data_IF_358790618230
#
_entry.id   IF_358790618230
#
_cell.length_a   1.000
_cell.length_b   1.000
_cell.length_c   1.000
_cell.angle_alpha   90.00
_cell.angle_beta   90.00
_cell.angle_gamma   90.00
#
_symmetry.space_group_name_H-M   'P 1'
#
loop_
_entity.id
_entity.type
_entity.pdbx_description
1 polymer ?
#
# COMPACT_ATOMS: atom_id res chain seq x y z
N UNK A 1 -17.81 -5.20 -6.51
CA UNK A 1 -16.81 -4.32 -7.22
C UNK A 1 -16.12 -5.79 -7.31
N UNK A 2 -14.88 -5.74 -8.12
CA UNK A 2 -14.10 -6.94 -8.66
C UNK A 2 -13.03 -6.87 -7.69
N UNK A 3 -12.82 -7.88 -7.35
CA UNK A 3 -10.98 -7.28 -6.59
C UNK A 3 -10.23 -7.93 -7.34
N UNK A 4 -10.39 -8.29 -9.16
CA UNK A 4 -9.83 -8.59 -9.78
C UNK A 4 -9.20 -6.95 -10.63
N UNK A 5 -10.22 -5.95 -10.42
CA UNK A 5 -10.18 -4.81 -11.29
C UNK A 5 -9.03 -3.90 -10.36
N UNK A 6 -9.16 -3.69 -8.98
CA UNK A 6 -8.29 -3.14 -7.99
C UNK A 6 -6.58 -3.91 -8.31
N UNK A 7 -6.49 -4.71 -8.46
CA UNK A 7 -4.84 -5.32 -8.70
C UNK A 7 -4.20 -5.04 -9.89
N UNK A 8 -5.31 -4.86 -10.84
CA UNK A 8 -4.92 -4.31 -12.01
C UNK A 8 -4.15 -2.97 -12.43
N UNK A 9 -5.53 -2.43 -11.31
CA UNK A 9 -5.06 -0.56 -11.08
C UNK A 9 -3.96 -0.78 -10.68
N UNK A 10 -3.07 -1.28 -9.41
CA UNK A 10 -1.97 -1.21 -9.00
C UNK A 10 -1.15 -1.54 -9.64
N UNK A 11 -0.75 -2.92 -10.61
CA UNK A 11 0.20 -2.87 -11.21
C UNK A 11 0.58 -2.17 -12.75
N UNK A 12 -0.64 -1.78 -13.08
CA UNK A 12 -0.77 0.00 -14.14
C UNK A 12 0.15 1.36 -13.53
N UNK A 13 -0.57 1.15 -12.38
CA UNK A 13 0.40 2.02 -11.03
C UNK A 13 1.96 2.12 -11.01
N UNK A 14 2.16 0.97 -10.39
CA UNK A 14 3.45 0.03 -10.49
C UNK A 14 4.51 0.76 -11.76
N UNK A 15 3.93 0.38 -12.95
CA UNK A 15 4.26 0.53 -14.07
C UNK A 15 5.13 2.29 -14.31
N UNK A 16 3.61 2.51 -14.17
CA UNK A 16 3.74 4.53 -14.39
C UNK A 16 4.85 5.15 -13.69
N UNK A 17 4.96 4.49 -12.31
CA UNK A 17 5.75 5.18 -11.04
C UNK A 17 7.39 4.49 -11.71
N UNK A 18 7.49 3.56 -12.05
CA UNK A 18 8.78 3.27 -13.19
C UNK A 18 9.23 3.59 -14.15
N UNK A 19 7.87 4.13 -15.03
CA UNK A 19 8.40 4.48 -16.18
C UNK A 19 8.83 6.60 -15.77
N UNK A 20 7.94 7.05 -15.02
CA UNK A 20 8.48 8.18 -14.37
C UNK A 20 10.06 8.18 -13.92
N UNK A 21 10.03 7.79 -13.01
CA UNK A 21 11.77 7.63 -12.37
C UNK A 21 12.34 7.19 -13.97
N UNK A 22 12.46 6.29 -14.62
CA UNK A 22 13.39 6.21 -15.81
C UNK A 22 13.23 7.15 -16.84
N UNK A 23 11.81 8.22 -17.20
CA UNK A 23 11.80 9.48 -17.68
C UNK A 23 12.68 10.42 -17.25
N UNK A 24 12.66 10.73 -16.02
CA UNK A 24 13.01 11.39 -14.97
C UNK A 24 14.70 11.45 -14.90
N UNK A 25 15.68 10.14 -15.25
CA UNK A 25 17.10 9.83 -15.40
C UNK A 25 17.45 9.87 -13.84
N UNK A 26 16.24 9.55 -12.64
CA UNK A 26 17.02 9.80 -11.63
C UNK A 26 18.12 8.43 -11.15
N UNK A 27 17.67 7.69 -11.45
CA UNK A 27 18.78 6.71 -10.76
C UNK A 27 18.07 5.64 -9.91
N UNK A 28 18.76 5.09 -8.85
CA UNK A 28 17.69 4.89 -7.74
C UNK A 28 16.79 5.47 -6.85
N UNK A 29 15.88 5.55 -6.48
CA UNK A 29 15.28 6.46 -5.42
C UNK A 29 14.97 6.20 -4.17
N UNK A 30 14.50 6.79 -3.24
CA UNK A 30 13.59 6.79 -2.31
C UNK A 30 12.20 6.88 -2.09
N UNK A 31 11.70 5.66 -2.41
CA UNK A 31 10.11 5.43 -2.62
C UNK A 31 9.38 5.46 -1.33
N UNK A 32 8.39 6.40 -1.10
CA UNK A 32 7.29 6.21 0.12
C UNK A 32 6.22 5.89 -0.39
N UNK A 33 5.60 5.08 0.45
CA UNK A 33 3.97 4.87 0.02
C UNK A 33 3.09 5.05 1.03
N UNK A 34 2.35 5.70 1.26
CA UNK A 34 1.22 6.06 2.21
C UNK A 34 -0.87 5.45 1.62
N UNK A 35 -1.35 5.08 2.62
CA UNK A 35 -2.25 4.47 2.64
C UNK A 35 -2.54 3.97 0.96
N UNK A 36 -3.24 3.40 0.10
CA UNK A 36 -3.24 2.52 -0.93
C UNK A 36 -1.68 2.60 -2.07
N UNK A 37 -1.08 3.92 -1.64
CA UNK A 37 0.11 3.53 -2.22
C UNK A 37 1.51 3.03 -1.62
N UNK A 38 0.80 2.24 -0.58
CA UNK A 38 2.13 1.72 0.20
C UNK A 38 1.89 0.03 -1.02
N UNK A 39 0.74 -0.28 -1.28
CA UNK A 39 0.46 -1.78 -2.18
C UNK A 39 1.19 -1.29 -3.48
N UNK A 40 0.82 -0.07 -4.12
CA UNK A 40 1.71 0.40 -5.38
C UNK A 40 3.39 0.58 -5.24
N UNK A 41 3.69 0.88 -3.99
CA UNK A 41 5.14 1.10 -4.19
C UNK A 41 6.03 -0.24 -3.28
N UNK A 42 4.85 -1.09 -3.12
CA UNK A 42 5.63 -2.40 -3.22
C UNK A 42 5.47 -3.32 -4.20
N UNK A 43 4.44 -3.11 -5.45
CA UNK A 43 4.48 -3.64 -6.66
C UNK A 43 5.25 -2.62 -7.36
N UNK A 44 6.10 -1.97 -6.97
CA UNK A 44 7.30 -1.01 -8.11
C UNK A 44 8.55 -1.74 -7.51
N UNK A 45 8.32 -2.23 -5.89
CA UNK A 45 9.90 -2.81 -5.47
C UNK A 45 10.07 -3.94 -6.26
N UNK A 46 8.88 -4.69 -6.18
CA UNK A 46 8.87 -6.39 -6.27
C UNK A 46 9.23 -6.72 -7.88
N UNK A 47 8.97 -5.54 -8.85
CA UNK A 47 8.95 -5.82 -10.48
C UNK A 47 10.16 -4.47 -10.73
N UNK A 48 10.66 -3.86 -10.16
CA UNK A 48 11.54 -2.91 -10.36
C UNK A 48 12.40 -2.70 -9.63
N UNK A 49 13.19 -3.72 -8.96
CA UNK A 49 13.66 -3.59 -7.62
C UNK A 49 15.23 -2.83 -7.67
N UNK A 50 15.43 -2.74 -8.76
CA UNK A 50 16.57 -2.21 -9.51
C UNK A 50 16.99 -0.24 -9.71
N UNK A 51 15.63 0.16 -9.46
CA UNK A 51 14.70 1.59 -9.26
C UNK A 51 15.33 2.07 -7.77
N UNK A 52 14.78 1.08 -6.99
CA UNK A 52 14.84 1.22 -5.89
C UNK A 52 15.82 1.36 -4.38
N UNK A 53 15.94 2.67 -3.63
CA UNK A 53 17.23 2.10 -3.14
C UNK A 53 16.79 2.16 -1.62
N UNK A 54 15.46 2.81 -0.94
CA UNK A 54 15.20 2.74 0.02
C UNK A 54 13.38 2.44 -0.05
N UNK A 55 12.84 2.15 0.75
CA UNK A 55 11.15 1.91 0.56
C UNK A 55 10.35 2.01 2.08
N UNK A 56 9.45 3.24 1.89
CA UNK A 56 9.83 3.39 3.06
C UNK A 56 7.48 3.93 3.38
N UNK A 57 6.72 2.85 4.49
CA UNK A 57 5.94 2.80 4.41
C UNK A 57 4.95 3.28 5.48
N UNK A 58 4.94 4.63 5.61
CA UNK A 58 4.28 5.36 6.62
C UNK A 58 2.47 5.27 6.63
N UNK A 59 2.18 4.55 7.31
CA UNK A 59 0.64 3.68 7.32
C UNK A 59 -0.10 3.05 5.58
N UNK A 60 1.12 2.51 4.81
CA UNK A 60 0.84 1.91 4.15
C UNK A 60 -0.09 0.80 3.99
N UNK A 61 -1.04 0.75 3.14
CA UNK A 61 -2.06 -0.63 3.06
C UNK A 61 -0.70 -1.48 2.13
N UNK A 62 -0.95 -2.75 2.55
CA UNK A 62 -0.43 -3.76 1.42
C UNK A 62 -1.18 -4.78 1.83
N UNK A 63 -1.35 -4.90 0.33
CA UNK A 63 -2.77 -6.06 -0.29
C UNK A 63 -1.80 -7.02 -0.66
N UNK A 64 -1.45 -8.10 -0.29
CA UNK A 64 -0.87 -9.64 -0.29
C UNK A 64 -1.84 -10.06 -0.46
N UNK A 65 -1.40 -10.72 -1.31
CA UNK A 65 -2.69 -12.26 -2.01
C UNK A 65 -1.89 -13.01 -1.59
N UNK A 66 -2.16 -13.56 -0.61
CA UNK A 66 -1.80 -14.67 0.34
C UNK A 66 -2.55 -16.15 -0.90
N UNK A 67 -2.06 -17.08 -1.30
CA UNK A 67 -2.66 -18.10 -2.00
C UNK A 67 -3.79 -18.43 -1.41
N UNK A 68 -4.96 -19.44 -1.86
CA UNK A 68 -5.86 -19.71 -1.00
C UNK A 68 -5.66 -21.26 -0.94
N UNK A 69 -4.50 -21.57 0.15
CA UNK A 69 -4.12 -22.33 0.71
C UNK A 69 -4.55 -22.35 2.21
N UNK A 70 -4.70 -23.72 3.07
CA UNK A 70 -5.16 -23.58 4.34
C UNK A 70 -4.19 -22.65 5.53
N UNK A 71 -2.66 -22.71 4.53
CA UNK A 71 -1.64 -21.18 5.40
C UNK A 71 -2.65 -20.16 5.20
N UNK A 72 -2.61 -19.69 4.12
CA UNK A 72 -2.34 -18.24 3.43
C UNK A 72 -3.88 -17.89 4.11
N UNK A 73 -5.03 -18.61 4.58
CA UNK A 73 -6.21 -18.44 5.11
C UNK A 73 -5.97 -18.34 6.81
N UNK A 74 -5.26 -18.90 7.44
CA UNK A 74 -4.26 -18.43 8.71
C UNK A 74 -3.75 -17.53 8.87
N UNK A 75 -3.24 -16.43 7.88
CA UNK A 75 -2.17 -14.98 7.82
C UNK A 75 -3.11 -14.17 7.48
N UNK A 76 -4.55 -14.14 6.77
CA UNK A 76 -5.10 -13.08 6.58
C UNK A 76 -6.31 -12.63 7.80
N UNK A 77 -6.37 -14.02 8.61
CA UNK A 77 -7.77 -13.97 9.40
C UNK A 77 -7.30 -12.53 10.91
N UNK A 78 -5.79 -12.42 10.62
CA UNK A 78 -5.07 -11.30 11.96
C UNK A 78 -5.85 -10.09 11.80
N UNK A 79 -6.19 -9.20 10.47
CA UNK A 79 -6.61 -8.19 10.49
C UNK A 79 -7.92 -7.49 10.82
N UNK A 80 -9.00 -8.43 11.36
CA UNK A 80 -10.33 -7.79 11.52
C UNK A 80 -10.20 -7.73 13.35
N UNK A 81 -9.43 -8.14 13.93
CA UNK A 81 -9.31 -8.25 15.75
C UNK A 81 -8.87 -7.24 16.12
N UNK A 82 -8.17 -6.08 15.74
CA UNK A 82 -7.39 -4.54 16.14
C UNK A 82 -8.20 -3.45 16.28
N UNK A 83 -9.41 -3.38 16.27
CA UNK A 83 -10.01 -2.00 16.14
C UNK A 83 -10.91 -1.74 17.27
N UNK A 84 -11.14 -1.59 18.74
CA UNK A 84 -11.73 -1.36 19.31
C UNK A 84 -11.96 -0.12 19.20
N UNK A 85 -13.71 0.29 19.46
CA UNK A 85 -13.59 1.48 18.83
C UNK A 85 -13.84 2.68 18.94
N UNK A 86 -14.12 3.79 17.77
CA UNK A 86 -14.06 4.90 17.79
C UNK A 86 -14.24 5.94 18.93
N UNK A 87 -13.05 6.08 20.01
CA UNK A 87 -13.79 7.50 20.83
C UNK A 87 -14.52 8.38 20.56
N UNK A 88 -15.49 8.49 21.16
CA UNK A 88 -16.78 9.39 20.90
C UNK A 88 -16.03 10.68 20.82
N UNK A 89 -16.05 11.70 19.74
CA UNK A 89 -15.29 13.52 20.07
C UNK A 89 -16.38 13.98 21.26
N UNK A 90 -16.08 14.28 21.89
CA UNK A 90 -16.83 15.11 23.05
C UNK A 90 -16.35 16.76 21.75
N UNK A 91 -17.69 17.30 21.94
CA UNK A 91 -17.60 18.57 21.50
C UNK A 91 -17.73 19.29 22.86
N UNK A 92 -16.77 19.30 22.70
CA UNK A 92 -16.32 20.89 23.60
C UNK A 92 -16.55 22.14 23.20
N UNK A 93 -17.88 22.74 23.14
CA UNK A 93 -18.26 24.01 23.25
C UNK A 93 -16.94 24.99 23.86
N UNK A 94 -16.31 25.92 23.19
CA UNK A 94 -15.93 27.23 23.31
C UNK A 94 -16.25 27.88 21.90
N UNK A 95 -17.53 28.68 22.35
CA UNK A 95 -17.59 30.56 22.93
C UNK A 95 -15.75 31.04 22.34
N UNK A 96 -16.20 31.43 21.42
CA UNK A 96 -15.60 33.04 21.06
C UNK A 96 -16.66 34.05 20.44
#
# INVERSE_FOLDING_TARGET
>A
MDEAKALQEIEQHAQDVAALIEKLNLGKVHLVGHSRGGAVAVEVAKSHADLIRTLVLPDGRIEMLVPETAEGKAAGDSTKKVIPGKPERRRTSQSC
#
